data_IF_803661116202
#
_entry.id   IF_803661116202
#
_cell.length_a   1.000
_cell.length_b   1.000
_cell.length_c   1.000
_cell.angle_alpha   90.00
_cell.angle_beta   90.00
_cell.angle_gamma   90.00
#
_symmetry.space_group_name_H-M   'P 1'
#
loop_
_entity.id
_entity.type
_entity.pdbx_description
1 polymer ?
#
# COMPACT_ATOMS: atom_id res chain seq x y z
N UNK A 1 22.57 -6.71 -41.18
CA UNK A 1 23.52 -6.89 -40.45
C UNK A 1 22.76 -5.57 -38.96
N UNK A 2 22.07 -5.58 -39.11
CA UNK A 2 21.07 -4.98 -37.70
C UNK A 2 20.54 -5.68 -37.48
N UNK A 3 20.10 -6.36 -37.16
CA UNK A 3 19.33 -7.77 -36.42
C UNK A 3 19.84 -8.52 -35.49
N UNK A 4 21.30 -8.47 -35.44
CA UNK A 4 22.42 -8.95 -34.34
C UNK A 4 22.49 -8.24 -33.36
N UNK A 5 22.50 -7.06 -33.43
CA UNK A 5 22.88 -5.76 -32.13
C UNK A 5 22.02 -5.78 -31.24
N UNK A 6 20.64 -6.15 -31.26
CA UNK A 6 19.55 -5.98 -30.29
C UNK A 6 19.28 -7.23 -29.76
N UNK A 7 19.40 -8.03 -29.97
CA UNK A 7 19.41 -9.04 -29.19
C UNK A 7 20.53 -9.27 -28.29
N UNK A 8 21.63 -8.95 -28.81
CA UNK A 8 22.62 -8.45 -27.30
C UNK A 8 22.42 -7.83 -26.40
N UNK A 9 22.05 -6.88 -26.88
CA UNK A 9 21.31 -5.49 -26.03
C UNK A 9 20.55 -6.16 -24.73
N UNK A 10 19.44 -6.76 -25.39
CA UNK A 10 18.30 -6.92 -24.48
C UNK A 10 19.10 -8.37 -23.42
N UNK A 11 19.75 -9.18 -23.75
CA UNK A 11 20.15 -10.40 -22.89
C UNK A 11 20.82 -9.36 -22.04
N UNK A 12 21.58 -8.51 -22.65
CA UNK A 12 22.88 -7.56 -21.53
C UNK A 12 21.74 -7.10 -20.30
N UNK A 13 20.38 -6.75 -20.26
CA UNK A 13 19.41 -5.88 -19.30
C UNK A 13 18.74 -6.91 -18.80
N UNK A 14 18.60 -8.22 -19.39
CA UNK A 14 17.86 -9.23 -18.84
C UNK A 14 19.00 -10.14 -17.45
N UNK A 15 20.60 -9.95 -18.24
CA UNK A 15 21.75 -10.50 -17.35
C UNK A 15 21.60 -9.76 -15.58
N UNK A 16 21.62 -8.32 -15.92
CA UNK A 16 21.95 -7.25 -15.30
C UNK A 16 20.85 -7.32 -14.05
N UNK A 17 19.84 -7.79 -14.46
CA UNK A 17 18.52 -8.12 -13.08
C UNK A 17 18.81 -9.56 -13.19
N UNK A 18 19.02 -10.46 -13.41
CA UNK A 18 19.85 -11.70 -12.65
C UNK A 18 21.24 -11.66 -12.03
N UNK A 19 21.67 -10.43 -12.02
CA UNK A 19 23.04 -10.53 -11.20
C UNK A 19 22.85 -9.41 -10.05
N UNK A 20 21.82 -9.17 -9.77
CA UNK A 20 21.12 -8.28 -9.00
C UNK A 20 20.64 -8.86 -7.56
N UNK A 21 20.39 -10.63 -8.22
CA UNK A 21 19.60 -11.02 -7.40
C UNK A 21 20.73 -12.12 -5.86
N UNK A 22 21.68 -11.67 -6.06
CA UNK A 22 22.74 -12.40 -5.63
C UNK A 22 23.97 -11.51 -4.75
N UNK A 23 23.34 -10.70 -3.89
CA UNK A 23 24.40 -9.71 -2.79
C UNK A 23 24.12 -10.91 -2.33
N UNK A 24 25.03 -11.22 -1.40
CA UNK A 24 25.25 -12.09 0.13
C UNK A 24 25.12 -10.49 0.82
N UNK A 25 24.32 -10.77 1.85
CA UNK A 25 24.36 -9.75 2.98
C UNK A 25 25.79 -9.80 3.70
N UNK A 26 26.40 -7.88 3.83
CA UNK A 26 27.28 -7.80 4.20
C UNK A 26 26.92 -8.01 5.68
N UNK A 27 27.77 -8.82 6.67
CA UNK A 27 27.12 -8.98 8.02
C UNK A 27 28.12 -7.58 7.96
N UNK A 28 27.98 -7.23 8.87
CA UNK A 28 28.30 -5.18 9.75
C UNK A 28 29.16 -6.55 11.26
N UNK A 29 29.95 -6.14 11.37
CA UNK A 29 31.29 -6.61 12.03
C UNK A 29 30.66 -5.36 13.80
N UNK A 30 29.81 -6.56 14.28
CA UNK A 30 30.15 -5.87 15.69
C UNK A 30 31.14 -5.88 16.61
N UNK A 31 31.56 -4.46 17.03
CA UNK A 31 33.00 -4.55 17.46
C UNK A 31 32.57 -5.05 19.33
N UNK A 32 32.24 -5.71 20.01
CA UNK A 32 32.90 -5.35 21.37
C UNK A 32 32.01 -6.38 22.07
N UNK A 33 32.60 -7.34 23.62
CA UNK A 33 32.12 -7.53 24.56
C UNK A 33 31.53 -9.28 24.34
N UNK A 34 33.15 -9.73 24.97
CA UNK A 34 32.72 -11.46 25.00
C UNK A 34 31.08 -12.07 25.82
N UNK A 35 30.14 -12.17 25.12
CA UNK A 35 29.08 -12.93 26.11
C UNK A 35 28.74 -13.25 24.26
N UNK A 36 28.53 -14.58 24.95
CA UNK A 36 27.92 -15.92 23.51
C UNK A 36 27.10 -15.18 22.95
N UNK A 37 26.99 -14.62 22.12
CA UNK A 37 26.04 -13.77 21.49
C UNK A 37 25.00 -15.22 20.91
N UNK A 38 23.67 -14.95 22.00
CA UNK A 38 22.76 -16.38 20.84
C UNK A 38 22.59 -15.62 19.34
N UNK A 39 22.22 -16.13 18.47
CA UNK A 39 21.87 -16.00 17.18
C UNK A 39 21.18 -14.64 17.10
N UNK A 40 21.74 -13.58 17.06
CA UNK A 40 20.69 -12.34 17.34
C UNK A 40 19.15 -12.64 16.46
N UNK A 41 18.43 -12.79 16.61
CA UNK A 41 17.18 -12.59 16.07
C UNK A 41 16.80 -10.74 14.97
N UNK A 42 17.15 -10.52 14.13
CA UNK A 42 16.60 -9.47 13.88
C UNK A 42 15.79 -8.83 14.41
N UNK A 43 16.12 -7.59 14.88
CA UNK A 43 15.23 -6.81 15.81
C UNK A 43 13.95 -6.49 15.03
N UNK A 44 12.72 -6.82 14.53
CA UNK A 44 11.65 -6.78 13.32
C UNK A 44 10.92 -5.59 14.26
N UNK A 45 10.28 -4.54 13.63
CA UNK A 45 10.07 -3.08 13.89
C UNK A 45 8.82 -3.32 13.22
N UNK A 46 8.36 -4.42 13.10
CA UNK A 46 6.77 -4.71 13.03
C UNK A 46 6.02 -4.69 14.02
N UNK A 47 4.95 -3.72 14.01
CA UNK A 47 3.93 -3.13 14.96
C UNK A 47 4.67 -1.89 15.99
N UNK A 48 5.57 -1.60 15.67
CA UNK A 48 6.07 -0.50 16.39
C UNK A 48 5.65 1.19 15.55
N UNK A 49 5.09 1.59 14.63
CA UNK A 49 4.21 2.33 13.56
C UNK A 49 2.85 2.69 14.39
N UNK A 50 2.39 3.60 14.51
CA UNK A 50 1.03 3.94 13.96
C UNK A 50 0.78 3.82 12.61
N UNK A 51 -1.09 3.89 12.72
CA UNK A 51 -1.51 4.31 11.44
C UNK A 51 -0.99 2.58 10.38
N UNK A 52 -0.62 1.68 10.80
CA UNK A 52 -0.30 0.04 10.12
C UNK A 52 -1.56 0.09 8.98
N UNK A 53 -2.28 0.45 8.88
CA UNK A 53 -3.86 0.66 8.03
C UNK A 53 -3.17 1.40 6.41
N UNK A 54 -2.34 2.30 6.63
CA UNK A 54 -1.66 2.80 5.26
C UNK A 54 -0.65 1.72 4.96
N UNK A 55 -0.45 0.42 4.79
CA UNK A 55 0.60 -0.41 4.41
C UNK A 55 -0.57 -1.76 3.91
N UNK A 56 -1.65 -1.29 4.13
CA UNK A 56 -2.51 -2.37 3.07
C UNK A 56 -2.83 -1.83 1.97
N UNK A 57 -2.84 -2.92 1.20
CA UNK A 57 -2.69 -2.74 -0.35
C UNK A 57 -3.47 -2.37 -0.96
N UNK A 58 -4.04 -1.54 -1.83
CA UNK A 58 -5.36 -0.58 -2.26
C UNK A 58 -5.47 -0.90 -3.91
N UNK A 59 -6.66 -1.31 -4.49
CA UNK A 59 -6.49 -1.44 -5.87
C UNK A 59 -6.63 -2.94 -6.21
N UNK A 60 -7.41 -3.24 -6.67
CA UNK A 60 -7.98 -4.54 -7.33
C UNK A 60 -6.46 -5.03 -8.26
N UNK A 61 -6.69 -4.20 -9.24
CA UNK A 61 -5.34 -4.41 -10.37
C UNK A 61 -3.99 -4.58 -9.71
N UNK A 62 -3.39 -3.72 -8.77
CA UNK A 62 -2.39 -4.24 -7.96
C UNK A 62 -2.22 -4.88 -7.09
N UNK A 63 -3.48 -5.40 -6.36
CA UNK A 63 -3.03 -6.42 -5.74
C UNK A 63 -2.94 -7.68 -6.84
N UNK A 64 -3.47 -7.82 -7.67
CA UNK A 64 -3.98 -8.78 -8.90
C UNK A 64 -1.97 -8.75 -9.39
N UNK A 65 -1.68 -7.91 -9.40
CA UNK A 65 -0.53 -7.51 -9.34
C UNK A 65 0.67 -7.80 -8.68
N UNK A 66 0.33 -8.62 -6.98
CA UNK A 66 1.28 -8.54 -5.86
C UNK A 66 1.66 -7.64 -4.95
N UNK A 67 1.14 -5.84 -5.50
CA UNK A 67 1.45 -4.95 -5.25
C UNK A 67 2.70 -4.37 -6.37
N UNK A 68 2.54 -4.60 -7.21
CA UNK A 68 3.60 -4.25 -8.33
C UNK A 68 2.46 -2.91 -8.81
N UNK A 69 2.40 -1.68 -8.08
CA UNK A 69 1.69 -0.27 -8.17
C UNK A 69 2.37 0.64 -8.74
N UNK A 70 3.64 0.64 -8.38
CA UNK A 70 4.41 1.88 -8.63
C UNK A 70 4.48 3.17 -9.70
N UNK A 71 4.03 2.06 -11.07
CA UNK A 71 4.61 2.97 -12.26
C UNK A 71 3.34 2.10 -13.44
N UNK A 72 2.72 1.00 -12.93
CA UNK A 72 1.48 0.68 -14.04
C UNK A 72 -0.09 0.87 -13.77
N UNK A 73 0.07 1.37 -12.06
CA UNK A 73 -1.22 1.72 -12.01
C UNK A 73 -1.84 3.10 -12.35
N UNK A 74 -2.98 2.94 -13.06
CA UNK A 74 -4.20 4.38 -13.79
C UNK A 74 -5.16 4.64 -12.67
N UNK A 75 -5.38 6.01 -12.57
CA UNK A 75 -6.47 6.42 -11.87
C UNK A 75 -6.61 6.61 -10.32
N UNK A 76 -7.28 6.37 -9.80
CA UNK A 76 -7.46 6.39 -8.46
C UNK A 76 -6.75 5.45 -7.57
N UNK A 77 -6.52 4.41 -7.52
CA UNK A 77 -5.84 3.59 -7.14
C UNK A 77 -4.38 3.88 -7.37
N UNK A 78 -3.99 3.90 -7.67
CA UNK A 78 -2.57 4.65 -8.47
C UNK A 78 -2.11 5.46 -7.10
N UNK A 79 -2.93 6.34 -7.05
CA UNK A 79 -2.35 7.38 -5.89
C UNK A 79 -1.63 6.78 -4.51
N UNK A 80 -2.85 5.87 -4.32
CA UNK A 80 -1.83 5.05 -2.54
C UNK A 80 -0.59 4.86 -3.29
N UNK A 81 -0.04 4.31 -4.46
CA UNK A 81 1.44 3.54 -5.08
C UNK A 81 1.89 4.96 -4.86
N UNK A 82 2.18 5.78 -5.60
CA UNK A 82 2.72 6.82 -6.55
C UNK A 82 1.60 8.28 -7.20
N UNK A 83 1.98 8.66 -6.16
CA UNK A 83 0.98 10.22 -6.35
C UNK A 83 1.41 11.16 -7.71
N UNK A 84 2.57 10.58 -8.76
CA UNK A 84 3.10 11.07 -10.01
C UNK A 84 1.89 10.73 -11.01
N UNK A 85 0.87 9.36 -10.65
CA UNK A 85 0.04 8.94 -11.55
C UNK A 85 -1.35 9.84 -12.01
N UNK A 86 -1.40 10.53 -11.12
CA UNK A 86 -2.19 12.23 -10.85
C UNK A 86 -1.57 12.72 -12.32
N UNK A 87 -0.62 13.12 -12.61
CA UNK A 87 -0.46 13.79 -13.80
C UNK A 87 -0.51 13.34 -14.77
N UNK A 88 -0.97 12.40 -15.12
CA UNK A 88 -1.17 11.11 -16.52
C UNK A 88 -2.74 11.55 -16.65
N UNK A 89 -4.00 11.84 -15.76
CA UNK A 89 -4.97 11.63 -15.95
C UNK A 89 -5.65 12.67 -17.23
N UNK A 90 -6.12 12.61 -17.98
CA UNK A 90 -6.57 13.62 -18.81
C UNK A 90 -8.60 13.90 -18.80
N UNK A 91 -8.84 13.42 -17.87
CA UNK A 91 -10.27 13.70 -17.49
C UNK A 91 -10.67 13.58 -16.30
N UNK A 92 -12.10 13.83 -15.89
CA UNK A 92 -12.51 13.83 -15.20
C UNK A 92 -12.30 11.94 -14.58
N UNK A 93 -11.69 11.58 -13.17
CA UNK A 93 -11.60 10.74 -12.73
C UNK A 93 -11.94 10.27 -11.49
N UNK A 94 -13.19 9.71 -11.48
CA UNK A 94 -13.52 9.22 -9.92
C UNK A 94 -13.75 7.35 -9.42
N UNK A 95 -13.14 7.11 -8.68
CA UNK A 95 -12.80 5.35 -8.23
C UNK A 95 -13.49 4.96 -6.71
N UNK A 96 -13.63 3.78 -6.71
CA UNK A 96 -13.62 2.83 -5.08
C UNK A 96 -12.99 1.69 -5.53
N UNK A 97 -12.74 1.29 -4.30
CA UNK A 97 -11.86 0.21 -3.64
C UNK A 97 -12.38 -0.51 -2.94
N UNK A 98 -12.83 -1.49 -2.51
CA UNK A 98 -13.33 -2.67 -1.27
C UNK A 98 -12.31 -3.97 -1.08
N UNK A 99 -11.77 -3.81 -0.09
CA UNK A 99 -11.49 -5.34 0.39
C UNK A 99 -12.05 -5.61 1.97
N UNK A 100 -11.91 -6.70 2.18
CA UNK A 100 -11.74 -7.52 3.63
C UNK A 100 -10.61 -8.01 3.77
N UNK A 101 -9.94 -7.46 4.46
CA UNK A 101 -8.50 -7.22 4.99
C UNK A 101 -7.98 -8.67 5.54
N UNK A 102 -8.85 -9.84 5.61
CA UNK A 102 -8.39 -10.49 5.79
C UNK A 102 -9.89 -11.97 6.12
N UNK A 103 -10.16 -12.48 4.88
CA UNK A 103 -11.30 -13.23 4.94
C UNK A 103 -11.82 -13.80 5.87
N UNK A 104 -13.41 -13.44 6.23
CA UNK A 104 -13.95 -13.92 7.29
C UNK A 104 -14.23 -13.71 8.57
N UNK A 105 -13.24 -11.89 8.55
CA UNK A 105 -12.76 -11.45 9.86
C UNK A 105 -13.98 -9.77 9.98
N UNK A 106 -14.42 -9.95 8.98
CA UNK A 106 -14.83 -8.72 9.01
C UNK A 106 -14.50 -7.29 8.95
N UNK A 107 -12.89 -7.14 8.81
CA UNK A 107 -12.18 -6.22 8.81
C UNK A 107 -12.02 -5.31 7.36
N UNK A 108 -13.04 -3.92 7.49
CA UNK A 108 -13.40 -4.08 5.93
C UNK A 108 -12.32 -2.69 5.71
N UNK A 109 -12.60 -2.64 4.41
CA UNK A 109 -11.12 -1.50 3.87
C UNK A 109 -11.61 -0.73 3.00
N UNK A 110 -12.21 0.36 3.00
CA UNK A 110 -11.99 0.93 1.51
C UNK A 110 -11.55 2.24 1.15
N UNK A 111 -11.32 2.44 -0.06
CA UNK A 111 -10.34 3.82 -0.65
C UNK A 111 -11.15 4.16 -2.06
N UNK A 112 -11.74 5.48 -2.09
CA UNK A 112 -11.96 6.21 -2.69
C UNK A 112 -11.45 7.38 -3.16
N UNK A 113 -11.95 7.94 -3.82
CA UNK A 113 -11.23 9.67 -4.88
C UNK A 113 -11.73 9.65 -5.83
N UNK A 114 -11.32 10.91 -6.08
CA UNK A 114 -11.44 11.62 -7.58
C UNK A 114 -10.29 13.16 -7.84
N UNK A 115 -9.99 12.69 -9.30
CA UNK A 115 -9.15 13.28 -9.79
C UNK A 115 -9.79 14.50 -10.97
N UNK A 116 -9.14 15.61 -10.80
CA UNK A 116 -9.29 16.66 -11.65
C UNK A 116 -8.62 17.19 -12.20
N UNK A 117 -8.34 17.01 -14.04
CA UNK A 117 -7.35 17.95 -14.69
C UNK A 117 -7.94 19.59 -14.73
N UNK A 118 -6.84 20.45 -14.27
CA UNK A 118 -7.17 21.61 -14.15
C UNK A 118 -6.06 22.73 -14.50
N UNK A 119 -6.40 23.35 -15.89
CA UNK A 119 -4.63 24.54 -15.98
C UNK A 119 -3.37 23.57 -15.64
N UNK A 120 -3.29 22.56 -16.65
CA UNK A 120 -1.67 21.73 -16.94
C UNK A 120 -1.66 21.28 -15.53
N UNK A 121 -2.11 21.03 -14.30
CA UNK A 121 -2.03 20.39 -13.36
C UNK A 121 -3.45 19.05 -13.47
N UNK A 122 -3.10 18.03 -12.43
CA UNK A 122 -4.52 17.40 -11.94
C UNK A 122 -4.31 17.26 -9.90
N UNK A 123 -5.26 17.99 -9.81
CA UNK A 123 -5.58 17.61 -7.99
C UNK A 123 -6.44 16.85 -8.11
N UNK A 124 -6.15 15.81 -6.82
CA UNK A 124 -7.17 15.11 -6.80
C UNK A 124 -7.43 15.33 -4.92
N UNK A 125 -8.52 14.40 -4.72
CA UNK A 125 -9.05 14.01 -3.20
C UNK A 125 -9.45 12.43 -2.88
N UNK A 126 -8.59 11.90 -1.76
CA UNK A 126 -8.39 10.53 -1.79
C UNK A 126 -8.73 10.29 -0.26
N UNK A 127 -10.06 9.45 0.09
CA UNK A 127 -10.06 8.83 1.57
C UNK A 127 -9.28 7.00 1.37
N UNK A 128 -9.07 6.85 2.47
CA UNK A 128 -8.31 5.71 2.71
C UNK A 128 -9.21 5.31 4.18
N UNK A 129 -10.02 4.16 4.72
CA UNK A 129 -10.85 4.01 5.79
C UNK A 129 -10.38 2.49 5.94
N UNK A 130 -10.42 2.24 7.00
CA UNK A 130 -10.35 0.72 7.94
C UNK A 130 -11.39 0.65 8.83
N UNK A 131 -12.33 -0.09 8.65
CA UNK A 131 -12.99 -0.39 10.27
C UNK A 131 -12.67 -1.43 10.60
N UNK A 132 -12.67 -2.19 12.02
CA UNK A 132 -12.88 -3.65 12.20
C UNK A 132 -14.18 -4.30 12.83
N UNK A 133 -15.14 -3.62 12.11
CA UNK A 133 -16.84 -3.81 12.31
C UNK A 133 -17.04 -4.11 14.03
N UNK A 134 -17.74 -4.32 14.88
CA UNK A 134 -18.41 -3.81 15.78
C UNK A 134 -17.67 -5.52 16.38
N UNK A 135 -16.99 -4.71 17.67
CA UNK A 135 -16.04 -5.71 18.86
C UNK A 135 -17.03 -5.44 19.95
N UNK A 136 -17.10 -7.09 20.35
CA UNK A 136 -17.79 -7.07 21.63
C UNK A 136 -17.27 -6.61 23.55
N UNK A 137 -17.93 -5.27 23.66
CA UNK A 137 -16.94 -4.96 25.26
C UNK A 137 -17.23 -6.12 26.20
N UNK A 138 -16.32 -6.60 26.65
CA UNK A 138 -15.40 -7.63 27.85
C UNK A 138 -15.46 -6.77 29.16
N UNK A 139 -15.85 -7.43 30.36
CA UNK A 139 -15.75 -6.95 31.72
C UNK A 139 -15.08 -8.22 32.60
N UNK A 140 -14.32 -7.72 33.73
CA UNK A 140 -13.95 -9.00 34.30
C UNK A 140 -15.16 -10.06 35.29
N UNK A 141 -15.93 -9.13 34.84
CA UNK A 141 -17.09 -10.08 35.33
C UNK A 141 -18.11 -10.72 34.34
N UNK A 142 -17.71 -10.27 32.96
CA UNK A 142 -18.07 -10.96 32.11
C UNK A 142 -17.89 -10.96 31.28
N UNK A 143 -16.28 -12.20 31.03
CA UNK A 143 -15.39 -12.37 29.99
C UNK A 143 -15.82 -13.06 28.23
N UNK A 144 -16.89 -13.77 28.83
CA UNK A 144 -17.75 -13.96 27.14
C UNK A 144 -18.36 -12.63 26.65
N UNK A 145 -18.40 -11.77 27.16
CA UNK A 145 -19.07 -10.48 26.49
C UNK A 145 -20.65 -10.88 25.76
N UNK A 146 -21.08 -11.03 26.93
CA UNK A 146 -22.56 -11.53 27.29
C UNK A 146 -23.41 -10.44 27.16
N UNK A 147 -22.67 -8.82 27.68
CA UNK A 147 -23.11 -7.75 27.79
C UNK A 147 -23.15 -7.01 26.49
N UNK A 148 -22.95 -7.54 25.34
CA UNK A 148 -23.20 -7.30 23.90
C UNK A 148 -24.70 -7.54 23.61
N UNK A 149 -25.51 -8.02 24.27
CA UNK A 149 -27.14 -8.21 24.01
C UNK A 149 -27.65 -6.94 24.97
N UNK A 150 -26.41 -6.10 25.44
CA UNK A 150 -27.10 -4.85 26.09
C UNK A 150 -26.00 -3.43 25.39
N UNK A 151 -26.09 -3.50 23.80
CA UNK A 151 -25.26 -2.94 23.24
C UNK A 151 -24.29 -2.22 23.52
N UNK A 152 -23.13 -3.35 24.35
CA UNK A 152 -21.78 -2.21 24.76
C UNK A 152 -20.64 -2.58 23.56
N UNK A 153 -21.06 -2.79 22.55
CA UNK A 153 -19.36 -2.32 21.48
C UNK A 153 -19.02 -1.32 21.44
N UNK A 154 -17.76 -1.77 20.90
CA UNK A 154 -16.61 -0.52 20.40
C UNK A 154 -16.00 -1.34 19.14
N UNK A 155 -15.82 -0.29 17.71
CA UNK A 155 -15.00 -0.39 16.79
C UNK A 155 -13.49 0.35 16.85
N UNK A 156 -12.25 -0.32 16.17
CA UNK A 156 -11.69 0.26 15.64
C UNK A 156 -11.72 1.10 14.24
N UNK A 157 -11.02 2.44 14.03
CA UNK A 157 -11.29 3.03 12.80
C UNK A 157 -10.37 3.65 12.39
N UNK A 158 -9.65 3.91 11.14
CA UNK A 158 -8.31 4.47 11.14
C UNK A 158 -9.16 5.10 9.19
N UNK A 159 -8.80 6.26 9.34
CA UNK A 159 -8.76 7.15 7.75
C UNK A 159 -8.11 8.31 7.80
N UNK A 160 -7.61 7.99 6.75
CA UNK A 160 -6.68 9.01 5.91
C UNK A 160 -7.21 9.77 4.86
N UNK A 161 -7.30 10.98 5.19
CA UNK A 161 -8.01 12.07 3.99
C UNK A 161 -6.89 12.79 3.52
N UNK A 162 -6.53 12.32 1.92
CA UNK A 162 -5.42 13.13 1.11
C UNK A 162 -6.06 13.96 0.41
N UNK A 163 -5.29 15.07 0.07
CA UNK A 163 -5.30 16.11 -1.17
C UNK A 163 -4.25 16.01 -1.88
N UNK A 164 -3.67 16.06 -3.47
CA UNK A 164 -2.85 16.16 -4.07
C UNK A 164 -2.70 16.50 -5.32
N UNK A 165 -1.76 17.04 -5.62
CA UNK A 165 -1.59 17.44 -7.02
C UNK A 165 -0.69 16.64 -7.90
N UNK A 166 -0.77 16.44 -9.10
CA UNK A 166 0.48 15.93 -10.20
C UNK A 166 0.25 16.22 -11.69
N UNK A 167 1.43 16.42 -12.12
CA UNK A 167 2.19 17.53 -13.53
C UNK A 167 2.58 16.58 -14.27
N UNK A 168 2.40 16.58 -15.80
CA UNK A 168 3.23 16.15 -16.65
C UNK A 168 4.38 16.93 -16.74
N UNK A 169 5.53 16.92 -16.46
CA UNK A 169 6.48 18.27 -16.65
C UNK A 169 7.35 18.18 -18.08
N UNK A 170 7.63 16.92 -18.63
CA UNK A 170 7.88 16.87 -19.80
C UNK A 170 6.88 15.64 -20.46
N UNK A 171 7.42 15.23 -21.67
CA UNK A 171 6.64 13.89 -22.24
C UNK A 171 6.82 12.84 -21.50
N UNK A 172 7.90 13.01 -20.92
CA UNK A 172 8.39 11.29 -20.55
C UNK A 172 8.55 11.80 -19.08
N UNK A 173 8.39 12.64 -18.54
CA UNK A 173 8.73 13.16 -17.30
C UNK A 173 7.08 13.35 -16.15
N UNK A 174 6.51 12.48 -15.30
CA UNK A 174 5.34 13.47 -14.51
C UNK A 174 5.76 13.38 -12.97
N UNK A 175 5.27 14.32 -12.05
CA UNK A 175 5.76 14.40 -10.88
C UNK A 175 4.38 14.74 -10.57
N UNK A 176 4.43 14.11 -8.96
CA UNK A 176 3.31 14.27 -7.94
C UNK A 176 3.49 14.34 -6.49
N UNK A 177 2.55 15.04 -5.87
CA UNK A 177 2.47 15.21 -4.38
C UNK A 177 1.65 15.42 -3.51
N UNK A 178 1.53 14.48 -2.21
CA UNK A 178 0.02 14.69 -1.72
C UNK A 178 0.56 15.33 -0.32
N UNK A 179 -0.64 15.58 0.32
CA UNK A 179 -0.66 15.91 1.78
C UNK A 179 -1.72 14.98 2.08
N UNK A 180 -2.00 14.14 3.33
CA UNK A 180 -2.82 13.51 4.14
C UNK A 180 -3.03 13.55 5.47
N UNK A 181 -4.18 13.90 5.64
CA UNK A 181 -4.77 14.01 7.58
C UNK A 181 -5.04 12.41 7.71
N UNK A 182 -4.35 11.73 8.90
CA UNK A 182 -4.43 10.16 9.00
C UNK A 182 -5.13 10.05 10.83
N UNK A 183 -5.71 9.85 10.84
CA UNK A 183 -6.34 9.31 12.08
C UNK A 183 -6.85 8.06 12.46
N UNK A 184 -6.08 7.23 13.36
CA UNK A 184 -6.94 6.38 13.83
C UNK A 184 -7.19 5.97 15.32
N UNK A 185 -7.92 5.02 15.61
CA UNK A 185 -8.51 4.89 17.36
C UNK A 185 -9.68 4.17 17.56
N UNK A 186 -9.92 4.21 18.93
CA UNK A 186 -11.46 3.83 19.07
C UNK A 186 -11.81 4.89 19.82
N UNK A 187 -13.50 4.68 20.44
CA UNK A 187 -14.08 5.73 20.74
C UNK A 187 -13.63 6.17 21.59
N UNK A 188 -13.44 7.39 22.11
CA UNK A 188 -12.39 8.08 23.25
C UNK A 188 -11.05 7.38 23.22
N UNK A 189 -10.52 7.25 22.44
CA UNK A 189 -8.75 7.68 22.35
C UNK A 189 -8.42 7.27 21.03
N UNK A 190 -7.96 8.25 20.60
CA UNK A 190 -7.55 8.54 19.09
C UNK A 190 -5.76 9.57 18.96
N UNK A 191 -5.40 8.67 18.24
CA UNK A 191 -4.17 9.77 17.62
C UNK A 191 -4.08 9.84 16.36
N UNK A 192 -3.46 11.11 15.81
CA UNK A 192 -3.55 11.50 14.44
C UNK A 192 -2.15 12.08 13.71
N UNK A 193 -1.85 12.10 12.53
CA UNK A 193 -0.82 12.96 12.17
C UNK A 193 -1.24 13.82 10.58
N UNK A 194 -0.41 13.97 10.53
CA UNK A 194 0.21 14.84 8.96
C UNK A 194 1.30 13.52 8.16
N UNK A 195 0.27 13.58 7.06
CA UNK A 195 1.72 13.00 6.28
C UNK A 195 1.78 13.60 4.83
N UNK A 196 2.64 13.49 4.15
CA UNK A 196 3.17 13.70 2.99
C UNK A 196 3.46 12.56 2.29
N UNK A 197 3.23 12.51 0.68
CA UNK A 197 4.18 11.36 -0.42
C UNK A 197 4.69 12.71 -1.50
N UNK A 198 5.66 11.92 -2.07
CA UNK A 198 6.18 12.54 -3.33
C UNK A 198 6.65 10.88 -4.30
N UNK A 199 6.15 11.35 -5.48
CA UNK A 199 6.38 10.54 -6.49
C UNK A 199 6.66 10.99 -8.07
N UNK A 200 7.59 10.35 -8.61
CA UNK A 200 7.99 10.42 -10.23
C UNK A 200 7.53 9.11 -11.00
N UNK A 201 7.22 9.40 -12.11
CA UNK A 201 7.28 8.22 -13.38
C UNK A 201 8.17 8.88 -14.59
N UNK A 202 8.66 7.47 -15.06
CA UNK A 202 9.95 8.48 -15.99
C UNK A 202 9.53 7.51 -17.01
N UNK A 203 9.15 7.96 -18.55
CA UNK A 203 9.37 6.93 -19.86
C UNK A 203 10.80 6.66 -20.48
N UNK A 204 11.00 5.81 -20.48
CA UNK A 204 12.72 5.41 -20.94
C UNK A 204 12.90 6.07 -22.36
N UNK A 205 11.83 5.44 -23.24
CA UNK A 205 11.42 5.31 -24.65
C UNK A 205 12.21 4.08 -25.16
N UNK A 206 12.75 3.40 -24.20
CA UNK A 206 13.29 1.66 -24.58
C UNK A 206 11.90 0.78 -24.51
N UNK A 207 11.65 0.14 -25.56
CA UNK A 207 10.65 -0.57 -25.29
C UNK A 207 9.66 -0.64 -24.45
N UNK A 208 8.96 0.86 -24.16
CA UNK A 208 8.11 0.79 -23.78
C UNK A 208 8.60 0.55 -22.34
N UNK A 209 9.58 0.86 -21.60
CA UNK A 209 9.89 0.74 -20.38
C UNK A 209 9.73 2.14 -19.93
N UNK A 210 9.20 2.20 -18.24
CA UNK A 210 8.73 2.86 -17.65
C UNK A 210 9.64 2.38 -15.89
N UNK A 211 9.94 3.87 -15.59
CA UNK A 211 10.48 3.79 -14.37
C UNK A 211 9.62 5.08 -13.27
N UNK A 212 9.36 4.20 -11.86
CA UNK A 212 8.28 5.07 -11.05
C UNK A 212 9.80 4.73 -9.82
N UNK A 213 9.33 5.83 -8.88
CA UNK A 213 9.69 6.04 -7.71
C UNK A 213 8.60 6.50 -6.85
N UNK A 214 8.61 6.39 -5.34
CA UNK A 214 7.78 7.34 -4.68
C UNK A 214 8.37 6.59 -3.42
N UNK A 215 8.51 8.25 -2.07
CA UNK A 215 8.29 8.00 -0.73
C UNK A 215 6.63 8.36 -0.15
N UNK A 216 6.11 7.79 0.27
CA UNK A 216 4.99 7.93 1.06
C UNK A 216 5.12 8.29 2.47
N UNK A 217 4.14 8.63 3.01
CA UNK A 217 3.51 8.78 4.61
C UNK A 217 4.81 9.34 5.19
N UNK A 218 5.54 10.29 4.67
CA UNK A 218 6.65 10.84 5.46
C UNK A 218 5.58 12.14 6.33
N UNK A 219 6.24 12.05 7.77
CA UNK A 219 5.33 12.43 8.57
C UNK A 219 6.47 12.44 10.38
N UNK A 220 5.42 13.36 10.83
CA UNK A 220 5.57 13.36 12.53
C UNK A 220 5.35 12.01 13.17
N UNK A 221 5.47 11.93 14.31
CA UNK A 221 4.94 10.87 15.69
C UNK A 221 3.59 11.79 16.04
N UNK A 222 2.80 10.85 16.81
CA UNK A 222 1.83 11.21 17.19
C UNK A 222 1.22 10.21 18.47
N UNK A 223 0.98 10.38 19.90
CA UNK A 223 0.59 9.67 21.11
C UNK A 223 -1.12 9.69 20.54
N UNK A 224 -1.38 8.46 21.09
CA UNK A 224 -2.90 8.42 21.51
C UNK A 224 -3.28 9.45 22.22
N UNK A 225 -4.94 9.98 22.34
CA UNK A 225 -5.13 11.04 23.57
C UNK A 225 -6.71 11.11 23.64
N UNK A 226 -7.42 10.81 24.72
CA UNK A 226 -8.61 10.84 24.19
C UNK A 226 -8.92 10.25 26.37
N UNK A 227 -9.97 10.14 26.09
CA UNK A 227 -10.97 10.04 28.00
C UNK A 227 -9.95 8.69 28.58
N UNK A 228 -10.22 7.37 27.16
CA UNK A 228 -9.56 6.05 27.37
C UNK A 228 -8.15 6.48 27.99
N UNK A 229 -7.35 7.07 27.74
CA UNK A 229 -6.25 7.31 28.40
C UNK A 229 -5.79 8.18 29.97
N UNK A 230 -7.06 8.61 30.40
CA UNK A 230 -7.32 9.38 31.24
C UNK A 230 -7.65 8.76 32.86
N UNK A 231 -7.01 8.41 33.41
CA UNK A 231 -7.19 7.71 34.70
C UNK A 231 -7.05 8.40 35.82
N UNK A 232 -8.03 8.02 36.77
CA UNK A 232 -8.37 8.94 38.16
C UNK A 232 -7.35 8.26 39.08
N UNK A 233 -6.35 8.92 39.25
CA UNK A 233 -5.63 8.27 40.93
C UNK A 233 -6.30 9.05 42.32
N UNK A 234 -6.67 8.06 42.75
CA UNK A 234 -7.09 8.07 44.32
C UNK A 234 -6.18 8.77 45.33
N UNK A 235 -5.94 9.82 46.00
CA UNK A 235 -4.86 10.07 46.60
C UNK A 235 -5.66 9.91 48.04
N UNK A 236 -5.34 8.87 49.14
CA UNK A 236 -5.70 8.64 50.13
C UNK A 236 -4.88 9.85 50.71
N UNK A 237 -5.18 11.06 51.67
CA UNK A 237 -4.69 11.72 52.52
C UNK A 237 -4.98 11.28 54.11
N UNK A 238 -3.95 10.55 54.75
CA UNK A 238 -4.34 9.96 56.45
C UNK A 238 -5.13 10.33 57.12
N UNK A 239 -5.09 11.68 57.01
CA UNK A 239 -5.48 12.65 57.88
C UNK A 239 -7.17 13.26 57.82
N UNK A 240 -7.81 13.15 56.71
CA UNK A 240 -9.02 13.63 56.57
C UNK A 240 -9.87 12.08 55.45
N UNK A 241 -10.62 11.48 55.80
CA UNK A 241 -11.13 10.58 54.75
C UNK A 241 -11.54 10.99 53.42
N UNK A 242 -11.12 12.24 52.64
CA UNK A 242 -11.61 12.46 51.61
C UNK A 242 -10.64 12.05 50.56
N UNK A 243 -10.88 11.41 49.68
CA UNK A 243 -10.48 10.73 48.15
C UNK A 243 -10.86 12.04 47.20
N UNK A 244 -9.85 12.60 46.73
CA UNK A 244 -9.52 13.34 45.69
C UNK A 244 -9.26 12.41 44.61
N UNK A 245 -9.86 12.66 43.64
CA UNK A 245 -9.77 11.79 42.67
C UNK A 245 -9.17 12.76 41.62
N UNK A 246 -7.79 12.88 41.23
CA UNK A 246 -6.96 13.59 40.58
C UNK A 246 -6.51 12.54 39.42
N UNK A 247 -7.29 13.51 37.94
CA UNK A 247 -7.12 12.82 36.74
C UNK A 247 -5.59 13.12 36.20
N UNK A 248 -5.11 12.23 35.66
CA UNK A 248 -4.04 12.05 35.24
C UNK A 248 -3.85 11.37 33.77
N UNK A 249 -3.43 12.15 32.90
CA UNK A 249 -3.17 11.87 31.82
C UNK A 249 -2.21 10.73 31.44
N UNK A 250 -2.84 9.33 31.13
CA UNK A 250 -0.86 8.16 30.74
C UNK A 250 -0.52 8.68 29.70
N UNK A 251 1.00 8.77 29.63
CA UNK A 251 1.64 8.73 28.53
C UNK A 251 1.75 7.88 27.40
N UNK A 252 0.91 7.75 26.72
CA UNK A 252 0.88 6.79 25.64
C UNK A 252 2.54 6.82 24.72
N UNK A 253 3.14 5.93 24.21
CA UNK A 253 4.40 5.66 23.56
C UNK A 253 4.22 6.32 22.24
N UNK A 254 4.92 7.48 21.76
CA UNK A 254 5.21 8.14 20.70
C UNK A 254 5.36 7.11 19.79
N UNK A 255 4.21 7.19 18.15
CA UNK A 255 4.15 6.29 16.80
C UNK A 255 4.38 7.32 16.05
N UNK A 256 5.04 6.66 15.06
CA UNK A 256 5.71 7.51 14.11
C UNK A 256 4.17 6.72 12.53
N UNK A 257 4.19 7.52 11.65
CA UNK A 257 3.67 6.83 10.56
C UNK A 257 4.96 5.64 10.03
N UNK A 258 4.38 4.90 8.92
CA UNK A 258 4.84 3.74 8.17
C UNK A 258 5.18 3.97 7.02
N UNK A 259 6.36 4.69 6.84
CA UNK A 259 6.95 5.72 6.07
C UNK A 259 7.80 4.48 5.08
N UNK A 260 7.38 4.54 3.98
CA UNK A 260 7.76 3.44 2.76
C UNK A 260 8.39 4.26 1.77
N UNK A 261 9.62 3.93 1.08
CA UNK A 261 10.48 3.85 -0.53
C UNK A 261 9.67 3.25 -0.82
N UNK A 262 9.49 3.33 -2.51
CA UNK A 262 9.34 2.06 -3.20
C UNK A 262 9.86 2.51 -5.04
N UNK A 263 10.04 1.28 -5.51
CA UNK A 263 10.80 1.56 -6.80
C UNK A 263 10.45 0.48 -7.57
N UNK A 264 9.81 1.25 -8.94
CA UNK A 264 9.68 -0.33 -10.14
C UNK A 264 9.86 0.29 -11.47
N UNK A 265 9.83 -0.87 -12.01
CA UNK A 265 10.27 -0.85 -13.44
C UNK A 265 9.34 -1.48 -14.05
N UNK A 266 8.26 -1.01 -15.06
CA UNK A 266 7.74 -1.33 -16.03
C UNK A 266 8.06 -1.63 -17.35
N UNK A 267 8.16 -2.86 -18.30
CA UNK A 267 8.17 -3.08 -19.56
C UNK A 267 7.17 -3.55 -20.57
N UNK A 268 6.80 -3.34 -21.67
CA UNK A 268 5.69 -3.72 -22.74
C UNK A 268 6.69 -4.75 -23.40
N UNK A 269 6.55 -5.54 -22.98
CA UNK A 269 7.01 -7.19 -23.93
C UNK A 269 5.75 -6.96 -25.33
N UNK A 270 4.71 -6.40 -25.37
CA UNK A 270 3.79 -7.19 -26.78
C UNK A 270 3.18 -5.67 -26.67
N UNK A 271 2.36 -5.16 -28.22
CA UNK A 271 1.52 -4.49 -28.13
C UNK A 271 1.48 -2.81 -28.25
N UNK A 272 2.76 -2.42 -27.39
CA UNK A 272 2.85 -0.74 -27.65
C UNK A 272 4.19 -0.73 -29.04
N UNK A 273 3.99 0.15 -29.44
CA UNK A 273 4.79 0.53 -30.34
C UNK A 273 6.22 0.69 -30.61
N UNK A 274 6.68 0.28 -29.88
CA UNK A 274 8.24 0.21 -28.92
C UNK A 274 8.12 -0.92 -28.26
N UNK A 275 7.38 -2.51 -28.57
CA UNK A 275 7.38 -3.25 -27.33
C UNK A 275 8.43 -4.50 -27.88
N UNK A 276 8.98 -5.12 -27.32
CA UNK A 276 9.91 -5.99 -27.52
C UNK A 276 9.64 -7.08 -28.73
N UNK A 277 8.45 -7.68 -28.58
CA UNK A 277 8.03 -9.02 -29.39
C UNK A 277 7.16 -8.82 -30.47
N UNK A 278 6.03 -7.45 -30.54
CA UNK A 278 5.56 -7.31 -31.74
C UNK A 278 4.36 -6.37 -30.98
N UNK A 279 4.10 -5.53 -32.19
CA UNK A 279 3.32 -4.08 -32.36
C UNK A 279 1.63 -4.48 -32.14
N UNK A 280 1.37 -5.81 -32.13
CA UNK A 280 -0.06 -5.91 -32.16
C UNK A 280 -1.31 -5.40 -31.40
N UNK A 281 -1.61 -4.39 -31.23
CA UNK A 281 -2.62 -3.17 -29.91
C UNK A 281 -3.28 -4.32 -29.54
N UNK A 282 -3.43 -5.31 -29.59
CA UNK A 282 -4.51 -6.38 -29.25
C UNK A 282 -4.45 -7.32 -28.48
N UNK A 283 -2.88 -7.72 -27.91
CA UNK A 283 -2.27 -8.05 -27.09
C UNK A 283 -1.55 -7.60 -26.95
N UNK A 284 -1.49 -6.82 -25.70
CA UNK A 284 -0.79 -6.23 -24.79
C UNK A 284 -0.05 -6.88 -23.83
N UNK A 285 1.12 -7.11 -23.78
CA UNK A 285 1.83 -8.23 -22.23
C UNK A 285 2.69 -7.01 -21.49
N UNK A 286 2.71 -6.76 -20.30
CA UNK A 286 3.99 -6.17 -19.65
C UNK A 286 4.32 -6.77 -18.34
N UNK A 287 5.55 -6.89 -18.78
CA UNK A 287 6.38 -7.45 -17.17
C UNK A 287 6.53 -6.08 -16.32
N UNK A 288 6.97 -6.33 -14.87
CA UNK A 288 6.57 -5.50 -13.80
C UNK A 288 8.02 -6.39 -12.80
N UNK A 289 8.60 -5.23 -12.02
CA UNK A 289 9.53 -5.40 -11.34
C UNK A 289 9.44 -4.39 -10.18
N UNK A 290 9.14 -4.74 -8.82
CA UNK A 290 8.86 -3.64 -7.76
C UNK A 290 9.58 -3.62 -7.15
N UNK A 291 9.96 -2.81 -5.88
CA UNK A 291 10.64 -2.92 -4.78
C UNK A 291 10.03 -2.08 -3.70
N UNK A 292 9.41 -2.66 -2.82
CA UNK A 292 9.21 -2.02 -1.74
C UNK A 292 10.19 -1.87 -0.39
N UNK A 293 10.11 -1.03 0.31
CA UNK A 293 11.20 -0.63 1.44
C UNK A 293 10.43 -0.09 2.57
N UNK A 294 9.55 -0.51 3.56
CA UNK A 294 9.00 0.28 4.61
C UNK A 294 9.67 0.06 5.58
N UNK A 295 9.56 1.08 6.84
CA UNK A 295 10.21 1.63 7.95
C UNK A 295 9.93 0.58 9.14
N UNK A 296 8.70 -0.28 8.62
CA UNK A 296 8.21 -1.39 9.32
C UNK A 296 7.93 -2.65 9.15
N UNK A 297 8.36 -3.04 8.12
CA UNK A 297 8.22 -4.54 7.11
C UNK A 297 9.87 -4.07 6.46
N UNK A 298 10.11 -5.80 6.26
CA UNK A 298 11.26 -6.15 5.70
C UNK A 298 11.11 -5.62 4.04
N UNK A 299 12.16 -5.34 3.41
CA UNK A 299 12.05 -4.80 2.02
C UNK A 299 11.48 -6.43 1.14
N UNK A 300 10.68 -6.00 0.68
CA UNK A 300 9.54 -6.68 -0.71
C UNK A 300 9.46 -6.58 -1.81
N UNK A 301 10.50 -7.43 -2.17
CA UNK A 301 11.20 -7.43 -3.98
C UNK A 301 9.47 -8.05 -4.77
N UNK A 302 9.13 -7.63 -5.58
CA UNK A 302 7.94 -8.53 -6.41
C UNK A 302 8.25 -8.47 -8.39
N UNK A 303 7.31 -9.57 -8.49
CA UNK A 303 7.25 -9.49 -9.80
C UNK A 303 6.12 -10.14 -10.62
N UNK A 304 5.66 -8.79 -11.28
CA UNK A 304 3.83 -9.27 -11.86
C UNK A 304 4.40 -9.11 -13.13
N UNK A 305 3.08 -9.53 -13.88
CA UNK A 305 2.86 -9.50 -15.55
C UNK A 305 1.58 -9.40 -15.40
N UNK A 306 0.90 -8.52 -16.43
CA UNK A 306 -0.36 -8.12 -17.03
C UNK A 306 -0.49 -8.53 -18.67
N UNK A 307 -1.39 -9.20 -19.21
CA UNK A 307 -1.53 -9.28 -20.21
C UNK A 307 -3.30 -8.70 -20.61
N UNK A 308 -3.64 -8.00 -21.55
CA UNK A 308 -4.53 -7.68 -22.05
C UNK A 308 -5.14 -7.60 -23.64
N UNK A 309 -6.02 -8.01 -23.68
CA UNK A 309 -6.72 -8.11 -25.00
C UNK A 309 -7.82 -7.12 -25.55
N UNK A 310 -7.27 -7.10 -26.55
CA UNK A 310 -8.40 -5.68 -27.15
C UNK A 310 -8.96 -4.18 -26.26
N UNK A 311 -7.48 -4.18 -25.29
CA UNK A 311 -8.12 -3.26 -23.88
C UNK A 311 -9.47 -3.00 -23.49
N UNK A 312 -9.63 -4.07 -23.27
CA UNK A 312 -10.99 -4.54 -22.96
C UNK A 312 -11.29 -5.66 -21.49
N UNK A 313 -10.35 -6.81 -21.76
CA UNK A 313 -10.41 -7.56 -21.20
C UNK A 313 -8.73 -7.61 -20.52
N UNK A 314 -8.33 -8.29 -19.17
CA UNK A 314 -6.53 -8.25 -18.23
C UNK A 314 -7.30 -9.33 -17.40
N UNK A 315 -6.17 -10.19 -17.56
CA UNK A 315 -5.54 -11.52 -16.43
C UNK A 315 -3.94 -10.70 -16.01
N UNK A 316 -4.24 -11.00 -14.72
CA UNK A 316 -2.73 -10.42 -13.81
C UNK A 316 -2.33 -11.74 -13.02
N UNK A 317 -1.36 -11.64 -12.82
CA UNK A 317 -0.27 -12.63 -11.86
C UNK A 317 0.71 -11.96 -11.53
N UNK A 318 0.97 -11.98 -9.91
CA UNK A 318 2.40 -11.82 -9.31
C UNK A 318 2.68 -12.32 -8.14
N UNK A 319 3.93 -12.34 -7.89
CA UNK A 319 4.49 -12.97 -6.85
C UNK A 319 5.49 -11.72 -5.77
N UNK A 320 5.27 -11.70 -4.82
CA UNK A 320 6.28 -11.36 -3.92
C UNK A 320 6.31 -11.31 -2.55
N UNK A 321 8.18 -11.53 -1.98
CA UNK A 321 8.41 -12.02 -1.39
C UNK A 321 8.66 -11.59 -0.13
N UNK A 322 8.21 -11.47 1.28
CA UNK A 322 8.83 -11.15 1.82
C UNK A 322 9.18 -11.86 3.43
N UNK A 323 9.34 -11.81 4.63
CA UNK A 323 10.82 -12.07 4.36
C UNK A 323 10.58 -13.37 5.34
N UNK A 324 12.24 -14.29 5.29
CA UNK A 324 12.07 -15.95 5.12
C UNK A 324 11.23 -16.68 5.93
N UNK A 325 11.17 -16.11 7.39
CA UNK A 325 10.55 -16.93 8.44
C UNK A 325 9.43 -17.16 8.03
N UNK A 326 8.33 -16.38 7.34
CA UNK A 326 6.83 -16.75 6.80
C UNK A 326 7.20 -17.19 5.68
N UNK A 327 8.29 -16.82 4.60
CA UNK A 327 8.38 -18.04 3.75
C UNK A 327 8.68 -19.42 3.73
N UNK A 328 9.30 -19.88 4.78
CA UNK A 328 9.55 -21.15 5.88
C UNK A 328 8.01 -21.94 6.13
N UNK A 329 6.92 -21.26 5.68
CA UNK A 329 5.79 -21.86 6.55
C UNK A 329 4.56 -22.38 5.06
N UNK A 330 4.92 -21.48 4.24
CA UNK A 330 4.09 -21.69 2.67
C UNK A 330 4.32 -20.98 1.52
N UNK A 331 4.94 -21.82 0.49
CA UNK A 331 5.22 -21.30 -0.69
C UNK A 331 4.36 -20.57 -1.38
N UNK A 332 3.25 -20.72 -1.10
CA UNK A 332 2.51 -19.76 -2.14
C UNK A 332 2.24 -18.48 -1.06
N UNK A 333 2.58 -17.83 -0.18
CA UNK A 333 2.35 -16.83 0.61
C UNK A 333 2.90 -16.00 -0.79
N UNK A 334 2.08 -14.61 -0.97
CA UNK A 334 2.37 -13.36 -1.73
C UNK A 334 2.10 -14.10 -3.26
N UNK A 335 1.68 -14.82 -3.53
CA UNK A 335 1.09 -15.19 -4.39
C UNK A 335 0.06 -14.33 -5.18
N UNK A 336 -0.68 -13.69 -6.14
CA UNK A 336 -1.51 -13.14 -6.61
C UNK A 336 -2.16 -13.43 -8.25
N UNK A 337 -3.46 -13.28 -8.05
CA UNK A 337 -3.81 -13.36 -9.59
C UNK A 337 -4.85 -12.08 -9.34
N UNK A 338 -5.59 -11.91 -10.91
CA UNK A 338 -6.45 -10.85 -10.66
C UNK A 338 -6.70 -10.89 -12.39
N UNK A 339 -8.29 -10.26 -12.48
CA UNK A 339 -8.90 -9.96 -13.73
C UNK A 339 -9.64 -8.71 -14.13
N UNK A 340 -9.49 -8.20 -15.00
CA UNK A 340 -10.18 -6.97 -15.46
C UNK A 340 -10.90 -6.42 -16.50
N UNK A 341 -11.45 -5.81 -16.51
CA UNK A 341 -13.16 -5.50 -17.20
C UNK A 341 -12.44 -4.07 -17.60
N UNK A 342 -12.69 -3.69 -18.85
CA UNK A 342 -12.65 -2.09 -19.25
C UNK A 342 -13.62 -1.82 -20.47
N UNK A 343 -14.70 -0.96 -20.48
CA UNK A 343 -15.66 -0.99 -20.69
C UNK A 343 -15.44 0.65 -21.66
N UNK A 344 -15.92 0.67 -22.46
CA UNK A 344 -16.09 2.14 -23.60
C UNK A 344 -17.18 2.73 -23.76
N UNK A 345 -18.00 3.40 -22.98
CA UNK A 345 -19.40 3.41 -23.94
C UNK A 345 -19.59 5.06 -23.41
N UNK A 346 -20.30 5.70 -24.94
CA UNK A 346 -20.42 6.87 -24.75
C UNK A 346 -19.73 7.96 -24.05
N UNK A 347 -18.40 7.99 -25.33
CA UNK A 347 -17.11 8.80 -24.59
C UNK A 347 -16.79 8.56 -23.40
N UNK A 348 -17.33 7.57 -22.44
CA UNK A 348 -16.53 7.23 -20.87
C UNK A 348 -16.03 5.94 -20.46
N UNK A 349 -15.09 5.76 -19.73
CA UNK A 349 -14.44 4.81 -19.73
C UNK A 349 -14.89 4.11 -18.24
N UNK A 350 -15.24 2.90 -18.06
CA UNK A 350 -15.44 1.99 -16.98
C UNK A 350 -14.18 0.98 -16.85
N UNK A 351 -13.82 0.43 -15.37
CA UNK A 351 -12.97 -0.11 -15.39
C UNK A 351 -13.78 -0.86 -14.57
N UNK A 352 -13.56 -2.24 -14.02
CA UNK A 352 -13.90 -3.20 -13.44
C UNK A 352 -13.01 -4.41 -13.19
N UNK A 353 -12.55 -4.29 -11.93
CA UNK A 353 -11.49 -5.01 -11.80
C UNK A 353 -11.31 -6.10 -10.45
N UNK A 354 -11.18 -7.05 -10.15
CA UNK A 354 -11.00 -8.11 -9.13
C UNK A 354 -9.62 -8.08 -8.80
N UNK A 355 -8.81 -8.43 -7.71
CA UNK A 355 -7.56 -9.23 -7.53
C UNK A 355 -7.94 -9.97 -6.18
N UNK A 356 -6.93 -10.79 -6.33
CA UNK A 356 -6.91 -12.29 -5.35
C UNK A 356 -5.43 -12.27 -5.13
N UNK A 357 -5.08 -12.07 -3.52
CA UNK A 357 -3.73 -12.50 -2.78
C UNK A 357 -3.77 -13.56 -1.87
N UNK A 358 -2.48 -14.30 -2.01
CA UNK A 358 -2.43 -15.10 -0.92
C UNK A 358 -1.49 -14.28 -0.16
N UNK A 359 -2.30 -14.63 1.41
CA UNK A 359 -1.72 -13.97 2.48
C UNK A 359 -0.97 -15.23 3.53
N UNK A 360 -0.88 -16.17 2.71
CA UNK A 360 -0.56 -17.41 3.98
C UNK A 360 -1.42 -18.12 5.19
N UNK A 361 -0.49 -17.81 6.25
CA UNK A 361 -1.59 -18.18 7.09
C UNK A 361 -2.77 -17.44 7.88
N UNK A 362 -3.03 -16.02 7.46
CA UNK A 362 -3.67 -15.04 7.61
C UNK A 362 -5.03 -15.39 6.31
N UNK A 363 -5.05 -16.64 5.39
CA UNK A 363 -5.85 -16.67 4.54
C UNK A 363 -5.57 -16.06 3.28
N UNK A 364 -6.77 -15.60 2.61
CA UNK A 364 -6.49 -15.16 1.19
C UNK A 364 -7.57 -13.17 1.63
N UNK A 365 -6.78 -12.40 0.29
CA UNK A 365 -7.83 -11.24 0.36
C UNK A 365 -8.43 -11.24 -0.66
N UNK A 366 -9.25 -10.59 -1.02
CA UNK A 366 -9.96 -10.13 -2.30
C UNK A 366 -10.23 -8.77 -2.01
N UNK A 367 -10.05 -8.39 -3.40
CA UNK A 367 -10.56 -6.69 -3.79
C UNK A 367 -10.83 -6.60 -4.54
N UNK A 368 -12.41 -5.92 -5.13
CA UNK A 368 -12.75 -5.45 -5.60
C UNK A 368 -12.73 -3.88 -6.31
N UNK A 369 -12.19 -3.55 -7.47
CA UNK A 369 -12.32 -1.61 -7.79
C UNK A 369 -13.23 -1.88 -8.86
N UNK A 370 -13.72 -0.30 -8.86
CA UNK A 370 -14.51 -0.11 -9.85
C UNK A 370 -13.60 1.59 -9.86
N UNK A 371 -13.74 2.16 -10.95
CA UNK A 371 -13.19 3.26 -11.58
C UNK A 371 -14.15 3.94 -13.21
N UNK A 372 -14.72 5.53 -12.90
CA UNK A 372 -15.43 5.84 -13.99
C UNK A 372 -14.25 7.07 -14.44
N UNK A 373 -13.87 7.09 -16.08
CA UNK A 373 -13.60 7.96 -16.55
C UNK A 373 -14.02 8.84 -17.30
N UNK A 374 -13.60 9.93 -17.59
CA UNK A 374 -14.37 10.91 -18.73
C UNK A 374 -13.42 11.74 -19.24
#
# INVERSE_FOLDING_TARGET
>A
MYQKKSILAGCAVAALALSLGAAAPVAAQNFGSGERASPERPVTRVGTRGAAFLDIPVGARANGLAGAGSVVTEGIDALYWNPAAAGSVTGLTAGLSYSEVFSGTGIEHYYTGMLLPLAGFTFGVTVNSLTSGEIPRTQETTPSGENAALGATYDFTATAIGVLVGRQITDRLVVGAAVKHISEGIQGARASWVGADVGIRFETGLYGTRIGASILNVGGAARMSGQLVTANIGVAREVFAVERNIPVNLNTQLAQLPTAFQFGVAMDLAGAPQSLLGTDPRHKATLMFDLRDGTNTAMQPLIAAEYGFNDFAFIRVGKRWENEELANYETSHGLSAGLGLRLNALGRRFDIDYGYMNLGILNERHVFSFQFSM
#
